data_IF_370151371999
#
_entry.id   IF_370151371999
#
_cell.length_a   1.000
_cell.length_b   1.000
_cell.length_c   1.000
_cell.angle_alpha   90.00
_cell.angle_beta   90.00
_cell.angle_gamma   90.00
#
_symmetry.space_group_name_H-M   'P 1'
#
loop_
_entity.id
_entity.type
_entity.pdbx_description
1 polymer ?
#
# COMPACT_ATOMS: atom_id res chain seq x y z
N UNK A 1 -12.79 0.07 -11.56
CA UNK A 1 -13.47 -1.41 -11.85
C UNK A 1 -12.45 -2.57 -11.33
N UNK A 2 -11.14 -2.64 -11.73
CA UNK A 2 -10.65 -4.11 -11.92
C UNK A 2 -10.41 -4.73 -10.41
N UNK A 3 -10.28 -3.72 -9.27
CA UNK A 3 -9.87 -3.89 -8.02
C UNK A 3 -10.82 -3.81 -7.14
N UNK A 4 -12.28 -3.53 -7.66
CA UNK A 4 -13.82 -3.67 -6.83
C UNK A 4 -13.69 -5.22 -7.41
N UNK A 5 -14.17 -5.77 -8.73
CA UNK A 5 -14.17 -7.07 -8.66
C UNK A 5 -12.94 -8.35 -8.37
N UNK A 6 -12.18 -7.85 -8.07
CA UNK A 6 -11.18 -8.79 -7.54
C UNK A 6 -11.17 -8.47 -5.90
N UNK A 7 -11.70 -7.86 -5.14
CA UNK A 7 -12.32 -7.29 -4.19
C UNK A 7 -13.69 -8.56 -3.51
N UNK A 8 -14.62 -8.50 -4.17
CA UNK A 8 -16.09 -9.04 -4.15
C UNK A 8 -15.31 -10.88 -4.62
N UNK A 9 -14.68 -10.46 -5.13
CA UNK A 9 -14.24 -12.36 -5.32
C UNK A 9 -13.42 -12.88 -4.35
N UNK A 10 -12.91 -12.14 -4.07
CA UNK A 10 -12.32 -12.70 -2.82
C UNK A 10 -12.83 -13.10 -1.62
N UNK A 11 -13.77 -11.85 -0.97
CA UNK A 11 -14.22 -12.13 -0.45
C UNK A 11 -15.65 -13.17 0.19
N UNK A 12 -15.86 -13.64 -1.32
CA UNK A 12 -16.64 -15.03 -1.85
C UNK A 12 -16.24 -16.59 -1.53
N UNK A 13 -14.45 -16.04 -1.66
CA UNK A 13 -13.72 -17.22 -1.70
C UNK A 13 -12.88 -17.51 -0.11
N UNK A 14 -12.51 -16.12 0.24
CA UNK A 14 -12.63 -16.09 1.81
C UNK A 14 -13.58 -17.18 2.62
N UNK A 15 -15.21 -17.31 2.37
CA UNK A 15 -16.17 -17.71 3.51
C UNK A 15 -16.19 -18.79 3.86
N UNK A 16 -15.29 -19.93 3.00
CA UNK A 16 -14.92 -21.02 3.37
C UNK A 16 -13.60 -21.42 4.36
N UNK A 17 -12.98 -20.58 4.79
CA UNK A 17 -12.22 -20.81 5.52
C UNK A 17 -11.77 -20.35 6.84
N UNK A 18 -12.03 -21.71 7.83
CA UNK A 18 -12.10 -20.88 9.44
C UNK A 18 -10.94 -20.12 9.98
N UNK A 19 -9.64 -20.70 9.39
CA UNK A 19 -8.40 -19.98 9.55
C UNK A 19 -7.93 -18.76 8.85
N UNK A 20 -8.90 -17.77 8.62
CA UNK A 20 -8.39 -16.79 8.15
C UNK A 20 -7.56 -15.93 8.75
N UNK A 21 -7.71 -15.76 10.02
CA UNK A 21 -6.79 -14.99 10.79
C UNK A 21 -5.56 -15.06 11.08
N UNK A 22 -4.94 -16.24 10.64
CA UNK A 22 -3.78 -16.45 10.55
C UNK A 22 -3.04 -15.93 9.26
N UNK A 23 -3.70 -16.57 8.68
CA UNK A 23 -3.44 -15.85 6.75
C UNK A 23 -3.21 -14.45 7.15
N UNK A 24 -4.08 -14.35 7.30
CA UNK A 24 -4.46 -12.33 7.46
C UNK A 24 -3.40 -11.77 8.64
N UNK A 25 -3.16 -11.99 9.33
CA UNK A 25 -2.08 -11.61 10.40
C UNK A 25 -0.74 -11.85 9.15
N UNK A 26 -0.25 -12.97 8.92
CA UNK A 26 0.96 -13.31 8.02
C UNK A 26 1.25 -12.28 6.89
N UNK A 27 0.43 -12.18 6.22
CA UNK A 27 0.56 -11.22 5.10
C UNK A 27 0.49 -9.77 5.43
N UNK A 28 -0.01 -9.63 6.61
CA UNK A 28 0.09 -7.61 7.27
C UNK A 28 1.44 -7.41 7.98
N UNK A 29 1.88 -8.67 8.92
CA UNK A 29 3.03 -8.77 9.08
C UNK A 29 4.21 -8.59 8.13
N UNK A 30 4.05 -8.92 6.91
CA UNK A 30 5.02 -9.10 5.48
C UNK A 30 4.63 -7.51 4.92
N UNK A 31 3.97 -7.65 4.75
CA UNK A 31 3.42 -6.19 3.89
C UNK A 31 4.12 -5.23 5.00
N UNK A 32 3.77 -4.90 5.90
CA UNK A 32 4.21 -3.85 6.76
C UNK A 32 5.74 -3.52 6.77
N UNK A 33 6.53 -4.89 7.25
CA UNK A 33 8.11 -5.01 7.33
C UNK A 33 8.52 -4.72 5.65
N UNK A 34 8.26 -5.32 4.41
CA UNK A 34 8.29 -4.40 3.06
C UNK A 34 7.80 -2.79 3.10
N UNK A 35 6.82 -2.64 3.80
CA UNK A 35 6.44 -1.37 3.37
C UNK A 35 7.49 -0.42 4.78
N UNK A 36 8.17 -0.59 5.69
CA UNK A 36 9.18 -0.67 6.28
C UNK A 36 10.44 -0.23 5.95
N UNK A 37 10.82 -1.56 5.26
CA UNK A 37 12.31 -1.52 4.54
C UNK A 37 11.83 -0.52 2.72
N UNK A 38 11.04 -0.03 2.16
CA UNK A 38 10.65 0.84 0.95
C UNK A 38 10.97 2.41 1.69
N UNK A 39 10.42 2.52 3.36
CA UNK A 39 10.88 4.03 3.66
C UNK A 39 11.80 3.93 4.04
N UNK A 40 12.36 2.86 4.79
CA UNK A 40 14.11 2.89 4.66
C UNK A 40 14.94 3.49 4.15
N UNK A 41 14.68 2.70 2.74
CA UNK A 41 15.46 3.03 1.56
C UNK A 41 15.53 4.35 0.73
N UNK A 42 13.94 4.54 0.48
CA UNK A 42 13.81 6.01 0.26
C UNK A 42 14.13 7.38 1.30
N UNK A 43 14.36 6.70 2.79
CA UNK A 43 15.15 7.99 3.71
C UNK A 43 16.30 8.06 3.33
N UNK A 44 17.47 6.80 2.88
CA UNK A 44 18.31 6.98 2.58
C UNK A 44 19.04 7.10 1.54
N UNK A 45 17.90 7.07 0.08
CA UNK A 45 18.21 7.48 -1.02
C UNK A 45 18.14 9.62 -1.16
N UNK A 46 16.96 9.87 0.14
CA UNK A 46 17.34 10.96 0.29
C UNK A 46 18.20 11.80 1.21
N UNK A 47 18.78 10.78 2.12
CA UNK A 47 19.95 11.41 2.62
C UNK A 47 21.52 10.86 2.14
N UNK A 48 21.44 10.34 1.23
CA UNK A 48 22.74 10.18 -0.23
C UNK A 48 22.55 10.83 -1.09
N UNK A 49 21.51 11.41 -1.34
CA UNK A 49 21.07 12.14 -2.12
C UNK A 49 21.77 14.01 -2.38
N UNK A 50 23.30 13.77 -2.83
CA UNK A 50 23.73 15.62 -2.79
C UNK A 50 22.83 16.59 -3.41
N UNK A 51 23.17 17.63 -2.71
CA UNK A 51 22.31 19.18 -3.11
C UNK A 51 21.76 19.30 -4.45
N UNK A 52 23.02 18.96 -5.32
CA UNK A 52 22.98 18.71 -6.63
C UNK A 52 21.90 17.92 -7.49
N UNK A 53 21.53 16.98 -6.56
CA UNK A 53 21.21 15.72 -7.24
C UNK A 53 19.76 15.72 -6.79
N UNK A 54 19.23 16.19 -5.72
CA UNK A 54 18.34 16.70 -5.00
C UNK A 54 17.47 17.97 -6.13
N UNK A 55 18.13 18.71 -5.97
CA UNK A 55 17.96 19.76 -7.00
C UNK A 55 17.08 19.72 -8.65
N UNK A 56 18.45 18.39 -9.09
CA UNK A 56 18.16 17.99 -10.40
C UNK A 56 16.95 17.10 -10.30
N UNK A 57 16.95 16.17 -9.56
CA UNK A 57 15.42 15.53 -9.53
C UNK A 57 14.07 16.51 -8.87
N UNK A 58 14.81 17.19 -8.40
CA UNK A 58 13.39 18.32 -7.84
C UNK A 58 12.65 19.29 -9.07
N UNK A 59 13.78 19.69 -9.97
CA UNK A 59 13.33 20.03 -11.84
C UNK A 59 13.03 19.77 -12.50
N UNK A 60 13.07 18.23 -12.41
CA UNK A 60 12.44 16.68 -13.02
C UNK A 60 10.83 16.43 -12.54
N UNK A 61 10.45 17.08 -11.45
CA UNK A 61 9.49 16.56 -10.38
C UNK A 61 8.90 15.03 -10.09
N UNK A 62 10.09 14.48 -10.51
CA UNK A 62 9.55 12.60 -10.53
C UNK A 62 9.95 12.62 -8.77
N UNK A 63 10.76 13.33 -8.11
CA UNK A 63 10.51 12.79 -6.52
C UNK A 63 9.66 13.29 -6.17
N UNK A 64 9.11 14.38 -6.07
CA UNK A 64 8.08 14.91 -5.57
C UNK A 64 6.82 13.75 -5.76
N UNK A 65 6.44 13.80 -6.98
CA UNK A 65 5.48 12.61 -7.51
C UNK A 65 5.94 11.08 -7.14
N UNK A 66 6.82 10.63 -6.22
CA UNK A 66 7.30 9.76 -5.80
C UNK A 66 6.79 9.75 -4.30
N UNK A 67 7.47 10.62 -3.60
CA UNK A 67 6.78 10.70 -2.16
C UNK A 67 5.40 10.74 -2.50
N UNK A 68 4.93 12.02 -2.96
CA UNK A 68 3.33 12.43 -2.91
C UNK A 68 2.47 10.74 -3.05
N UNK A 69 3.02 9.66 -4.15
CA UNK A 69 2.53 8.69 -3.97
C UNK A 69 2.43 7.92 -2.93
N UNK A 70 3.90 7.53 -2.01
CA UNK A 70 4.27 6.83 -0.97
C UNK A 70 2.91 7.55 -0.31
N UNK A 71 3.02 8.31 0.08
CA UNK A 71 2.10 8.95 1.36
C UNK A 71 0.52 8.90 0.53
N UNK A 72 -0.02 8.98 -0.38
CA UNK A 72 -1.44 8.06 -1.09
C UNK A 72 -1.19 6.82 -0.56
N UNK A 73 -0.46 5.99 -0.91
CA UNK A 73 -0.14 4.81 -0.57
C UNK A 73 -0.70 4.22 0.87
N UNK A 74 0.19 5.33 1.96
CA UNK A 74 0.06 5.02 3.61
C UNK A 74 -1.49 5.48 3.94
N UNK A 75 -1.84 6.60 3.18
CA UNK A 75 -3.18 6.78 3.34
C UNK A 75 -4.39 5.64 3.15
N UNK A 76 -4.12 5.16 1.84
CA UNK A 76 -5.41 4.31 1.83
C UNK A 76 -4.73 2.92 2.54
N UNK A 77 -3.42 2.33 3.30
CA UNK A 77 -3.14 1.38 3.86
C UNK A 77 -4.40 2.22 5.55
N UNK A 78 -4.06 3.29 6.05
CA UNK A 78 -4.92 3.62 6.90
C UNK A 78 -6.24 3.39 6.89
N UNK A 79 -6.48 4.10 5.56
CA UNK A 79 -8.48 3.95 5.32
C UNK A 79 -8.65 1.78 5.34
N UNK A 80 -7.61 1.62 5.18
CA UNK A 80 -8.25 -0.45 5.32
C UNK A 80 -8.11 -0.68 6.50
N UNK A 81 -7.32 0.17 7.54
CA UNK A 81 -7.21 -0.32 8.70
C UNK A 81 -8.45 0.01 9.47
N UNK A 82 -8.70 1.42 9.19
CA UNK A 82 -10.15 1.98 10.06
C UNK A 82 -11.17 1.57 9.77
N UNK A 83 -11.29 1.08 8.31
CA UNK A 83 -12.86 0.08 8.07
C UNK A 83 -12.42 -1.32 8.18
N UNK A 84 -11.08 -1.74 8.61
CA UNK A 84 -11.68 -3.15 9.17
C UNK A 84 -11.37 -3.43 10.67
N UNK A 85 -11.47 -2.41 11.22
CA UNK A 85 -11.45 -2.02 12.86
C UNK A 85 -13.15 -1.62 13.41
N UNK A 86 -13.67 -0.88 12.15
CA UNK A 86 -14.91 -0.78 12.32
C UNK A 86 -16.01 -1.69 12.12
N UNK A 87 -15.71 -2.50 11.36
CA UNK A 87 -16.00 -4.10 11.04
C UNK A 87 -16.28 -4.48 12.79
N UNK A 88 -15.20 -4.50 13.25
CA UNK A 88 -15.28 -5.53 14.60
C UNK A 88 -16.20 -5.00 15.71
N UNK A 89 -16.44 -3.56 15.56
CA UNK A 89 -17.43 -3.05 16.38
C UNK A 89 -18.82 -2.51 16.24
N UNK A 90 -19.08 -2.80 14.58
CA UNK A 90 -19.94 -2.82 14.05
C UNK A 90 -21.35 -4.21 14.64
N UNK A 91 -22.28 -4.24 14.95
CA UNK A 91 -23.11 -4.95 15.37
C UNK A 91 -23.85 -5.67 14.62
N UNK A 92 -24.05 -4.51 13.28
CA UNK A 92 -25.30 -5.31 12.11
C UNK A 92 -24.13 -6.20 10.92
N UNK A 93 -25.01 -7.27 10.61
CA UNK A 93 -24.41 -8.39 9.54
C UNK A 93 -23.88 -7.68 7.97
N UNK A 94 -24.87 -6.47 7.88
CA UNK A 94 -24.69 -6.17 6.38
C UNK A 94 -23.73 -5.03 6.30
N UNK A 95 -23.51 -4.42 7.28
CA UNK A 95 -22.82 -3.27 7.55
C UNK A 95 -20.87 -3.83 8.05
N UNK A 96 -20.94 -4.93 8.92
CA UNK A 96 -19.86 -5.86 8.84
C UNK A 96 -19.15 -6.27 7.87
N UNK A 97 -20.50 -6.62 6.60
CA UNK A 97 -20.10 -7.42 5.20
C UNK A 97 -19.51 -6.04 4.44
N UNK A 98 -20.18 -4.78 4.28
CA UNK A 98 -19.61 -3.73 3.47
C UNK A 98 -18.01 -3.13 4.04
N UNK A 99 -18.11 -3.14 5.44
CA UNK A 99 -16.87 -2.51 5.70
C UNK A 99 -15.81 -3.55 5.34
N UNK A 100 -15.72 -4.79 5.64
CA UNK A 100 -14.96 -5.87 5.00
C UNK A 100 -14.64 -5.70 3.44
N UNK A 101 -15.71 -6.03 2.88
CA UNK A 101 -15.40 -5.33 1.82
C UNK A 101 -14.66 -4.08 0.87
N UNK A 102 -14.80 -3.30 1.84
CA UNK A 102 -14.12 -1.95 1.66
C UNK A 102 -12.74 -2.06 1.96
N UNK A 103 -12.62 -2.30 3.21
CA UNK A 103 -11.29 -2.70 3.88
C UNK A 103 -10.23 -3.53 2.76
N UNK A 104 -10.58 -4.43 2.03
CA UNK A 104 -9.94 -5.52 1.18
C UNK A 104 -10.00 -4.83 0.14
N UNK A 105 -10.77 -3.73 -0.67
CA UNK A 105 -10.74 -3.18 -1.70
C UNK A 105 -9.85 -2.26 -1.57
N UNK A 106 -9.20 -1.43 -0.19
CA UNK A 106 -8.73 -0.42 0.37
C UNK A 106 -7.21 -1.36 -0.10
N UNK A 107 -7.27 -1.90 0.70
CA UNK A 107 -5.58 -2.83 0.78
C UNK A 107 -5.06 -3.28 -0.62
N UNK A 108 -6.03 -3.68 -1.56
CA UNK A 108 -5.80 -4.07 -3.18
C UNK A 108 -5.23 -3.09 -3.63
N UNK A 109 -5.75 -1.96 -3.71
CA UNK A 109 -5.42 -0.52 -4.24
C UNK A 109 -4.09 0.29 -3.74
N UNK A 110 -4.15 -0.41 -2.48
CA UNK A 110 -2.57 0.14 -1.80
C UNK A 110 -1.59 -0.68 -2.55
N UNK A 111 -1.64 -2.09 -2.20
CA UNK A 111 -0.93 -2.65 -2.85
C UNK A 111 -0.18 -2.35 -4.68
N UNK A 112 -1.19 -2.69 -5.47
CA UNK A 112 -1.07 -2.08 -6.75
C UNK A 112 -0.57 -0.63 -6.95
N UNK A 113 -1.02 0.27 -6.19
CA UNK A 113 -0.40 1.66 -5.55
C UNK A 113 1.63 1.62 -5.48
N UNK A 114 1.69 0.81 -4.67
CA UNK A 114 2.89 0.21 -4.25
C UNK A 114 3.68 -0.49 -5.05
N UNK A 115 3.11 -1.43 -5.63
CA UNK A 115 4.38 -2.15 -6.51
C UNK A 115 4.47 -0.85 -7.49
N UNK A 116 3.25 0.00 -8.17
CA UNK A 116 3.66 0.83 -9.03
C UNK A 116 4.62 1.98 -8.92
N UNK A 117 4.92 1.99 -7.25
CA UNK A 117 5.87 3.08 -6.91
C UNK A 117 7.25 2.34 -6.60
N UNK A 118 7.38 1.00 -6.46
CA UNK A 118 8.98 0.56 -6.57
C UNK A 118 9.00 0.33 -7.83
N UNK A 119 7.96 0.01 -9.02
CA UNK A 119 8.83 0.19 -10.31
C UNK A 119 9.38 1.43 -10.86
N UNK A 120 8.62 2.83 -10.39
CA UNK A 120 9.02 3.78 -10.60
C UNK A 120 10.59 4.32 -9.44
N UNK A 121 10.44 3.76 -8.80
CA UNK A 121 11.64 3.69 -7.72
C UNK A 121 12.62 3.07 -8.64
N UNK A 122 12.91 2.05 -9.00
CA UNK A 122 13.90 1.32 -9.72
C UNK A 122 14.11 2.39 -10.94
N UNK A 123 13.41 2.67 -11.48
CA UNK A 123 14.04 3.80 -13.11
C UNK A 123 14.46 4.82 -12.80
N UNK A 124 14.50 5.14 -11.04
CA UNK A 124 14.96 6.54 -10.51
C UNK A 124 16.35 6.09 -10.46
N UNK A 125 16.70 4.90 -9.93
CA UNK A 125 17.96 3.71 -9.45
C UNK A 125 19.45 3.68 -10.87
N UNK A 126 18.12 3.31 -11.70
CA UNK A 126 18.83 3.20 -13.03
C UNK A 126 19.48 4.52 -13.90
N UNK A 127 18.89 5.63 -13.71
CA UNK A 127 19.04 6.59 -13.97
C UNK A 127 20.07 7.38 -13.10
N UNK A 128 20.23 7.03 -12.02
CA UNK A 128 21.52 7.03 -11.07
C UNK A 128 23.06 6.58 -11.45
N UNK A 129 22.97 5.27 -11.71
CA UNK A 129 23.99 4.43 -12.17
C UNK A 129 24.47 4.63 -13.07
N UNK A 130 24.25 5.33 -13.93
CA UNK A 130 25.05 6.13 -15.28
C UNK A 130 25.66 6.93 -15.16
#
# INVERSE_FOLDING_TARGET
>A
MLSAYFGYKTYCSLSGYEDLRLSASVFSTLAATLFGFLITALSILVAIADKNFIVRIRVTGHFYKLVSKLFCVAGLLLLSIVSGVLALVAGDKDLVMLLISASLFFLMHSFFLFVGVGMKFKKVFEILSK
#
